data_IF_895012496730
#
_entry.id   IF_895012496730
#
_cell.length_a   1.000
_cell.length_b   1.000
_cell.length_c   1.000
_cell.angle_alpha   90.00
_cell.angle_beta   90.00
_cell.angle_gamma   90.00
#
_symmetry.space_group_name_H-M   'P 1'
#
loop_
_entity.id
_entity.type
_entity.pdbx_description
1 polymer ?
#
# COMPACT_ATOMS: atom_id res chain seq x y z
N UNK A 1 23.30 18.87 4.57
CA UNK A 1 22.56 17.81 2.94
C UNK A 1 22.02 18.92 1.68
N UNK A 2 21.22 19.67 1.97
CA UNK A 2 20.92 20.51 0.95
C UNK A 2 22.05 21.91 0.09
N UNK A 3 23.26 21.57 0.55
CA UNK A 3 23.86 22.15 0.29
C UNK A 3 24.99 21.47 -0.64
N UNK A 4 25.02 20.38 -0.25
CA UNK A 4 25.83 20.01 -1.88
C UNK A 4 25.48 19.18 -2.96
N UNK A 5 23.75 19.75 -2.64
CA UNK A 5 22.89 19.25 -4.05
C UNK A 5 23.19 20.70 -5.14
N UNK A 6 23.20 21.81 -4.23
CA UNK A 6 23.14 23.28 -4.96
C UNK A 6 24.51 23.47 -5.74
N UNK A 7 25.50 22.52 -5.42
CA UNK A 7 27.15 22.22 -5.90
C UNK A 7 27.08 21.68 -7.82
N UNK A 8 25.89 21.16 -7.65
CA UNK A 8 25.51 19.72 -8.69
C UNK A 8 25.49 20.77 -10.11
N UNK A 9 26.42 21.04 -10.79
CA UNK A 9 25.93 21.29 -12.02
C UNK A 9 25.57 21.52 -13.30
N UNK A 10 24.27 19.77 -12.66
CA UNK A 10 23.31 19.66 -13.67
C UNK A 10 22.06 20.03 -12.80
N UNK A 11 21.24 20.07 -14.21
CA UNK A 11 19.64 20.95 -13.62
C UNK A 11 18.85 19.35 -12.66
N UNK A 12 18.47 20.21 -12.06
CA UNK A 12 17.70 19.67 -11.25
C UNK A 12 16.78 18.83 -11.31
N UNK A 13 16.35 19.38 -12.53
CA UNK A 13 15.08 18.71 -13.76
C UNK A 13 15.39 17.42 -14.30
N UNK A 14 16.83 17.27 -14.56
CA UNK A 14 17.36 16.50 -15.67
C UNK A 14 17.41 15.16 -14.69
N UNK A 15 18.18 15.58 -13.01
CA UNK A 15 18.02 14.50 -12.19
C UNK A 15 16.72 13.88 -11.56
N UNK A 16 16.13 14.79 -11.73
CA UNK A 16 14.10 13.95 -11.70
C UNK A 16 13.91 13.68 -12.86
N UNK A 17 14.15 13.77 -14.11
CA UNK A 17 13.59 12.72 -15.16
C UNK A 17 14.77 11.33 -14.93
N UNK A 18 15.80 10.92 -14.07
CA UNK A 18 16.57 10.21 -14.08
C UNK A 18 16.08 9.14 -13.39
N UNK A 19 15.74 9.82 -12.11
CA UNK A 19 15.25 8.80 -11.22
C UNK A 19 13.90 8.50 -11.45
N UNK A 20 12.63 9.12 -12.18
CA UNK A 20 11.30 8.95 -12.41
C UNK A 20 11.57 7.55 -13.72
N UNK A 21 13.00 7.62 -14.86
CA UNK A 21 12.78 6.38 -15.35
C UNK A 21 13.23 5.47 -14.99
N UNK A 22 13.95 5.53 -13.41
CA UNK A 22 14.66 4.36 -12.98
C UNK A 22 13.42 3.76 -12.38
N UNK A 23 12.70 4.75 -11.30
CA UNK A 23 11.61 4.29 -10.94
C UNK A 23 10.47 3.35 -11.86
N UNK A 24 10.31 3.69 -12.99
CA UNK A 24 9.62 3.22 -13.77
C UNK A 24 9.97 1.65 -14.59
N UNK A 25 11.12 1.87 -14.53
CA UNK A 25 12.35 0.36 -15.14
C UNK A 25 12.32 -0.64 -14.18
N UNK A 26 12.16 -0.40 -12.79
CA UNK A 26 12.21 -1.18 -11.65
C UNK A 26 10.90 -1.88 -11.32
N UNK A 27 9.68 -0.69 -11.35
CA UNK A 27 7.98 -0.98 -10.91
C UNK A 27 7.43 -1.52 -12.14
N UNK A 28 7.62 -1.26 -13.54
CA UNK A 28 7.22 -1.40 -14.38
C UNK A 28 7.94 -3.08 -15.41
N UNK A 29 9.07 -3.38 -14.95
CA UNK A 29 9.52 -4.28 -15.36
C UNK A 29 9.77 -3.84 -17.34
N UNK A 30 9.56 -2.71 -17.92
CA UNK A 30 9.71 -2.05 -19.19
C UNK A 30 11.15 -2.28 -19.65
N UNK A 31 11.47 -3.14 -20.52
CA UNK A 31 12.72 -2.99 -21.47
C UNK A 31 13.07 -1.75 -21.70
N UNK A 32 11.73 -0.68 -22.55
CA UNK A 32 12.16 0.60 -23.23
C UNK A 32 12.41 1.72 -21.94
N UNK A 33 11.89 1.50 -20.90
CA UNK A 33 12.36 2.25 -19.97
C UNK A 33 13.92 2.13 -18.98
N UNK A 34 14.30 0.42 -19.24
CA UNK A 34 15.64 0.65 -19.00
C UNK A 34 16.32 0.93 -20.17
N UNK A 35 16.09 0.79 -21.29
CA UNK A 35 16.86 1.44 -22.06
C UNK A 35 16.82 2.86 -22.43
N UNK A 36 15.87 3.63 -22.20
CA UNK A 36 15.91 5.38 -21.58
C UNK A 36 16.80 5.74 -20.72
N UNK A 37 16.48 5.14 -19.42
CA UNK A 37 17.21 5.13 -18.46
C UNK A 37 18.96 4.76 -18.39
N UNK A 38 19.29 4.32 -19.45
CA UNK A 38 20.69 3.62 -19.72
C UNK A 38 21.44 5.13 -20.84
N UNK A 39 20.24 5.62 -21.85
CA UNK A 39 20.77 6.13 -22.81
C UNK A 39 20.51 7.85 -22.02
N UNK A 40 19.79 7.98 -21.08
CA UNK A 40 20.08 9.60 -20.41
C UNK A 40 21.05 9.25 -19.43
N UNK A 41 22.10 8.10 -19.04
CA UNK A 41 23.18 7.84 -18.17
C UNK A 41 24.34 8.32 -19.31
N UNK A 42 24.82 7.69 -20.31
CA UNK A 42 25.39 8.14 -21.27
C UNK A 42 25.36 9.72 -21.76
N UNK A 43 24.21 10.04 -22.19
CA UNK A 43 24.00 11.82 -22.42
C UNK A 43 24.78 12.64 -20.95
N UNK A 44 24.63 12.00 -19.78
CA UNK A 44 25.04 12.20 -18.52
C UNK A 44 27.05 12.33 -18.88
N UNK A 45 27.45 11.38 -19.08
CA UNK A 45 28.87 11.26 -19.52
C UNK A 45 29.49 12.07 -20.23
N UNK A 46 28.30 12.50 -21.40
CA UNK A 46 29.05 13.38 -22.45
C UNK A 46 28.86 14.91 -22.16
N UNK A 47 27.49 15.49 -21.74
CA UNK A 47 27.44 16.93 -21.15
C UNK A 47 28.22 17.16 -19.96
N UNK A 48 28.96 16.35 -18.74
CA UNK A 48 29.15 16.45 -17.92
C UNK A 48 30.06 16.32 -17.16
N UNK A 49 31.05 16.73 -16.40
CA UNK A 49 31.70 16.22 -15.70
C UNK A 49 32.07 15.04 -15.18
N UNK A 50 33.27 14.14 -15.15
CA UNK A 50 33.21 12.81 -14.77
C UNK A 50 32.64 12.94 -13.07
N UNK A 51 33.71 13.81 -12.03
CA UNK A 51 33.15 14.20 -11.06
C UNK A 51 31.63 14.46 -10.96
N UNK A 52 30.64 15.25 -11.46
CA UNK A 52 29.65 14.91 -11.60
C UNK A 52 28.74 14.28 -11.86
N UNK A 53 29.09 13.41 -13.06
CA UNK A 53 28.21 12.16 -13.08
C UNK A 53 28.74 11.26 -11.86
N UNK A 54 29.54 10.79 -11.22
CA UNK A 54 29.94 10.14 -10.55
C UNK A 54 28.89 10.52 -8.98
N UNK A 55 28.50 11.80 -9.22
CA UNK A 55 27.74 12.13 -7.68
C UNK A 55 26.36 11.78 -8.34
N UNK A 56 25.65 11.78 -9.33
CA UNK A 56 24.69 11.66 -10.10
C UNK A 56 23.99 9.91 -9.75
N UNK A 57 25.54 9.01 -10.27
CA UNK A 57 25.28 7.53 -9.98
C UNK A 57 25.47 7.08 -8.91
N UNK A 58 25.85 7.81 -7.68
CA UNK A 58 25.24 7.55 -6.13
C UNK A 58 24.14 7.65 -5.93
N UNK A 59 23.83 8.85 -6.36
CA UNK A 59 22.35 9.03 -5.88
C UNK A 59 21.13 8.21 -6.22
N UNK A 60 21.52 8.05 -7.75
CA UNK A 60 20.71 7.02 -8.45
C UNK A 60 21.00 5.70 -7.73
N UNK A 61 21.96 5.19 -7.44
CA UNK A 61 22.50 4.39 -6.63
C UNK A 61 21.30 3.88 -5.69
N UNK A 62 21.81 4.79 -4.32
CA UNK A 62 21.15 4.66 -3.18
C UNK A 62 19.57 4.71 -3.23
N UNK A 63 19.11 5.48 -4.56
CA UNK A 63 17.18 5.54 -4.46
C UNK A 63 17.03 4.12 -5.29
N UNK A 64 18.08 3.80 -6.44
CA UNK A 64 17.32 1.76 -6.99
C UNK A 64 17.60 1.12 -5.65
N UNK A 65 18.56 1.14 -4.76
CA UNK A 65 18.53 0.18 -4.21
C UNK A 65 17.16 0.76 -3.06
N UNK A 66 16.80 1.47 -2.65
CA UNK A 66 16.01 1.78 -2.37
C UNK A 66 14.42 1.52 -3.48
N UNK A 67 13.78 1.54 -4.37
CA UNK A 67 13.33 1.18 -4.60
C UNK A 67 13.12 -0.78 -4.69
N UNK A 68 15.07 -1.20 -5.44
CA UNK A 68 14.09 -2.24 -5.61
C UNK A 68 14.16 -3.48 -3.91
N UNK A 69 14.67 -2.27 -3.12
CA UNK A 69 14.19 -3.52 -1.49
C UNK A 69 12.59 -2.91 -1.18
N UNK A 70 11.94 -1.76 -1.46
CA UNK A 70 10.15 -1.93 -1.38
C UNK A 70 10.11 -2.32 -2.57
N UNK A 71 9.92 -3.00 -3.75
CA UNK A 71 10.01 -4.04 -4.58
C UNK A 71 9.98 -5.14 -3.55
N UNK A 72 11.10 -5.71 -3.33
CA UNK A 72 11.27 -6.66 -2.54
C UNK A 72 10.45 -7.18 -1.62
N UNK A 73 10.04 -6.37 -0.92
CA UNK A 73 9.16 -6.01 0.45
C UNK A 73 7.89 -6.58 0.01
N UNK A 74 7.55 -5.88 -1.15
CA UNK A 74 6.19 -6.08 -1.50
C UNK A 74 5.62 -7.50 -2.48
N UNK A 75 6.91 -7.96 -3.00
CA UNK A 75 6.70 -9.08 -3.26
C UNK A 75 6.91 -10.42 -2.43
N UNK A 76 7.61 -10.03 -0.77
CA UNK A 76 7.51 -11.07 0.07
C UNK A 76 6.12 -11.16 0.89
N UNK A 77 5.67 -9.80 0.90
CA UNK A 77 4.24 -9.78 1.34
C UNK A 77 2.90 -10.30 0.56
N UNK A 78 3.04 -10.35 -0.42
CA UNK A 78 2.34 -10.42 -1.34
C UNK A 78 2.30 -12.82 -1.70
N UNK A 79 3.85 -12.71 -0.99
CA UNK A 79 3.50 -14.54 -1.24
C UNK A 79 3.38 -14.93 0.29
N UNK A 80 3.32 -14.50 1.08
CA UNK A 80 2.82 -14.86 2.82
C UNK A 80 1.45 -14.56 2.52
N UNK A 81 0.65 -15.28 2.21
CA UNK A 81 -0.74 -15.33 2.26
C UNK A 81 -1.37 -16.01 3.56
N UNK A 82 -1.88 -15.62 4.62
CA UNK A 82 -2.32 -16.21 5.37
C UNK A 82 -3.46 -16.82 5.24
N UNK A 83 -3.47 -18.61 5.65
CA UNK A 83 -4.89 -19.67 5.21
C UNK A 83 -5.83 -19.49 5.86
N UNK A 84 -6.01 -18.67 7.52
CA UNK A 84 -6.83 -18.99 8.06
C UNK A 84 -7.09 -17.22 9.10
N UNK A 85 -8.25 -16.65 9.71
CA UNK A 85 -8.02 -15.63 10.60
C UNK A 85 -9.59 -16.07 11.42
N UNK A 86 -8.98 -15.96 12.70
CA UNK A 86 -10.23 -16.19 13.94
C UNK A 86 -10.66 -14.98 14.15
N UNK A 87 -9.65 -13.90 14.31
CA UNK A 87 -9.66 -12.62 15.04
C UNK A 87 -9.29 -11.44 13.96
N UNK A 88 -10.04 -10.22 14.24
CA UNK A 88 -9.87 -9.38 13.11
C UNK A 88 -10.10 -8.47 14.00
N UNK A 89 -9.27 -7.16 14.50
CA UNK A 89 -9.51 -5.84 14.96
C UNK A 89 -10.01 -4.59 13.63
N UNK A 90 -11.30 -3.81 13.64
CA UNK A 90 -11.85 -3.51 13.35
C UNK A 90 -11.24 -1.99 13.11
N UNK A 91 -10.79 -1.30 11.82
CA UNK A 91 -10.37 0.23 12.21
C UNK A 91 -11.41 1.02 11.36
N UNK A 92 -12.13 1.71 12.04
CA UNK A 92 -13.61 2.31 12.92
C UNK A 92 -13.58 3.27 11.52
N UNK A 93 -11.98 4.70 11.24
CA UNK A 93 -12.40 5.38 9.96
C UNK A 93 -12.41 4.59 9.07
N UNK A 94 -12.68 3.36 8.61
CA UNK A 94 -12.77 2.71 7.57
C UNK A 94 -13.63 2.02 7.14
N UNK A 95 -14.67 1.82 8.08
CA UNK A 95 -16.11 1.37 7.97
C UNK A 95 -17.18 1.95 6.96
N UNK A 96 -17.33 1.47 6.06
CA UNK A 96 -18.62 1.85 5.27
C UNK A 96 -19.96 0.97 5.10
N UNK A 97 -20.91 1.34 4.89
CA UNK A 97 -21.91 0.51 4.72
C UNK A 97 -22.76 1.01 3.34
N UNK A 98 -22.99 0.13 2.63
CA UNK A 98 -23.77 0.42 1.84
C UNK A 98 -24.82 -0.53 1.06
N UNK A 99 -26.04 -0.25 1.61
CA UNK A 99 -27.44 -1.26 1.26
C UNK A 99 -26.80 -1.96 2.59
N UNK A 100 -27.09 -2.92 2.21
CA UNK A 100 -26.49 -4.16 3.19
C UNK A 100 -25.31 -5.10 3.28
N UNK A 101 -24.15 -4.07 2.47
CA UNK A 101 -22.83 -4.58 2.35
C UNK A 101 -21.83 -3.78 3.46
N UNK A 102 -21.72 -4.37 4.45
CA UNK A 102 -20.64 -3.84 5.29
C UNK A 102 -19.10 -3.74 4.41
N UNK A 103 -18.05 -3.00 4.43
CA UNK A 103 -16.69 -3.12 4.22
C UNK A 103 -16.00 -2.39 5.25
N UNK A 104 -14.88 -2.80 5.54
CA UNK A 104 -14.00 -2.09 6.58
C UNK A 104 -12.33 -2.43 5.93
N UNK A 105 -11.70 -2.43 7.21
CA UNK A 105 -10.51 -2.49 7.19
C UNK A 105 -10.34 -2.88 8.18
N UNK A 106 -9.56 -4.15 8.48
CA UNK A 106 -9.00 -5.25 9.75
C UNK A 106 -7.78 -5.55 9.71
N UNK A 107 -6.96 -5.50 10.96
CA UNK A 107 -5.77 -5.99 11.20
C UNK A 107 -6.13 -7.15 12.16
N UNK A 108 -5.15 -7.85 11.60
CA UNK A 108 -5.06 -9.60 12.43
C UNK A 108 -3.56 -9.85 12.31
N UNK A 109 -2.51 -10.35 12.96
CA UNK A 109 -1.35 -10.73 13.07
C UNK A 109 -0.43 -9.87 12.48
N UNK A 110 -0.69 -8.79 12.26
CA UNK A 110 0.18 -7.34 12.11
C UNK A 110 -0.06 -6.94 10.64
N UNK A 111 -1.06 -7.56 10.31
CA UNK A 111 -1.49 -7.57 8.56
C UNK A 111 -2.54 -6.77 8.26
N UNK A 112 -2.71 -6.03 7.37
CA UNK A 112 -4.02 -5.52 7.20
C UNK A 112 -4.89 -6.23 6.19
N UNK A 113 -6.22 -6.57 6.12
CA UNK A 113 -7.10 -7.19 5.06
C UNK A 113 -8.27 -5.82 4.80
N UNK A 114 -8.87 -6.09 3.66
CA UNK A 114 -10.03 -5.39 3.24
C UNK A 114 -11.57 -6.84 3.93
N UNK A 115 -12.18 -6.09 4.38
CA UNK A 115 -13.40 -7.19 5.05
C UNK A 115 -14.32 -6.67 4.55
N UNK A 116 -15.17 -7.80 4.18
CA UNK A 116 -16.76 -7.67 3.48
C UNK A 116 -17.70 -8.49 4.51
N UNK A 117 -18.22 -8.27 4.82
CA UNK A 117 -19.81 -8.70 5.27
C UNK A 117 -21.04 -8.55 5.25
N UNK A 118 -21.53 -9.63 4.79
CA UNK A 118 -23.50 -9.10 4.60
C UNK A 118 -24.73 -8.97 5.67
N UNK A 119 -24.80 -7.58 5.95
CA UNK A 119 -25.14 -7.63 6.95
C UNK A 119 -26.55 -8.43 7.01
N UNK A 120 -27.09 -8.88 8.00
CA UNK A 120 -27.99 -9.67 8.40
C UNK A 120 -29.39 -9.01 8.92
N UNK A 121 -29.55 -7.83 9.50
CA UNK A 121 -30.24 -7.09 10.08
C UNK A 121 -30.18 -5.39 9.79
N UNK A 122 -31.12 -4.66 9.99
CA UNK A 122 -30.99 -3.06 10.71
C UNK A 122 -30.41 -2.50 11.53
N UNK A 123 -30.65 -3.56 12.53
CA UNK A 123 -30.32 -3.27 13.95
C UNK A 123 -28.47 -3.60 13.87
N UNK A 124 -27.89 -4.64 13.25
CA UNK A 124 -26.65 -4.67 12.87
C UNK A 124 -26.02 -3.60 11.97
N UNK A 125 -26.27 -3.21 11.41
CA UNK A 125 -26.72 -1.80 10.04
C UNK A 125 -25.99 -0.79 11.44
N UNK A 126 -26.92 -0.66 12.00
CA UNK A 126 -27.13 0.64 13.13
C UNK A 126 -25.65 0.23 13.91
N UNK A 127 -25.53 -0.92 14.64
CA UNK A 127 -24.68 -1.07 15.60
C UNK A 127 -23.09 -0.29 14.87
N UNK A 128 -23.01 -1.22 13.78
CA UNK A 128 -21.79 -0.83 12.77
C UNK A 128 -21.17 0.54 13.10
N UNK A 129 -22.24 1.13 11.99
CA UNK A 129 -22.50 2.44 11.71
C UNK A 129 -22.25 3.01 13.23
N UNK A 130 -22.26 3.18 14.08
CA UNK A 130 -22.10 3.77 15.13
C UNK A 130 -21.03 3.26 16.09
N UNK A 131 -19.79 2.17 15.96
CA UNK A 131 -19.05 1.96 15.73
C UNK A 131 -17.74 3.06 15.77
N UNK A 132 -17.09 3.95 16.68
CA UNK A 132 -16.26 4.90 17.10
C UNK A 132 -15.11 4.48 17.17
N UNK A 133 -14.89 3.68 18.64
CA UNK A 133 -13.96 3.09 19.15
C UNK A 133 -13.68 1.44 18.34
N UNK A 134 -11.96 1.07 18.71
CA UNK A 134 -11.61 -0.22 18.42
C UNK A 134 -12.34 -1.36 18.66
N UNK A 135 -12.59 -2.11 17.96
CA UNK A 135 -12.92 -3.64 18.57
C UNK A 135 -12.47 -4.73 17.62
N UNK A 136 -12.29 -5.63 18.26
CA UNK A 136 -12.21 -7.31 17.78
C UNK A 136 -13.56 -7.76 17.46
N UNK A 137 -13.27 -8.22 15.98
CA UNK A 137 -14.48 -9.56 15.86
C UNK A 137 -14.03 -10.73 15.92
N UNK A 138 -14.66 -11.87 16.29
CA UNK A 138 -14.35 -13.06 16.46
C UNK A 138 -14.99 -13.93 15.37
N UNK A 139 -14.51 -14.42 14.25
CA UNK A 139 -15.06 -14.27 12.92
C UNK A 139 -14.82 -16.17 12.33
N UNK A 140 -16.21 -16.22 11.25
CA UNK A 140 -15.85 -17.01 10.32
C UNK A 140 -15.95 -16.66 9.33
N UNK A 141 -14.79 -16.60 8.22
CA UNK A 141 -14.91 -16.02 7.26
C UNK A 141 -13.34 -16.83 6.04
N UNK A 142 -13.72 -16.57 4.39
CA UNK A 142 -13.35 -17.09 3.88
C UNK A 142 -12.14 -16.00 3.31
N UNK A 143 -11.13 -16.31 3.32
CA UNK A 143 -9.99 -15.40 2.56
C UNK A 143 -9.56 -15.69 1.49
N UNK A 144 -9.10 -14.47 0.58
CA UNK A 144 -9.60 -14.63 -1.51
C UNK A 144 -8.37 -14.00 -1.62
N UNK A 145 -7.70 -13.80 -2.64
CA UNK A 145 -7.17 -12.48 -2.96
C UNK A 145 -7.93 -11.54 -4.18
N UNK A 146 -7.11 -10.32 -3.90
CA UNK A 146 -8.48 -9.36 -4.53
C UNK A 146 -8.74 -9.53 -5.87
N UNK A 147 -9.80 -9.53 -6.38
CA UNK A 147 -9.85 -9.44 -8.00
C UNK A 147 -9.32 -7.89 -8.65
N UNK A 148 -8.36 -8.65 -9.55
CA UNK A 148 -7.88 -7.98 -10.58
C UNK A 148 -8.83 -7.15 -11.51
N UNK A 149 -7.88 -6.58 -12.59
CA UNK A 149 -8.51 -5.81 -13.27
C UNK A 149 -9.12 -6.79 -14.48
N UNK A 150 -10.93 -7.07 -14.76
CA UNK A 150 -11.83 -7.64 -15.57
C UNK A 150 -11.51 -7.39 -16.84
N UNK A 151 -11.30 -5.79 -17.13
CA UNK A 151 -11.68 -5.22 -18.45
C UNK A 151 -10.37 -4.46 -18.86
N UNK A 152 -9.62 -4.54 -20.20
CA UNK A 152 -8.99 -3.57 -20.58
C UNK A 152 -9.37 -2.14 -20.27
N UNK A 153 -8.52 -1.65 -20.03
CA UNK A 153 -8.62 -0.26 -19.27
C UNK A 153 -9.28 0.48 -17.76
N UNK A 154 -10.17 -0.49 -17.18
CA UNK A 154 -10.53 -0.80 -15.89
C UNK A 154 -10.25 -0.37 -14.50
N UNK A 155 -10.44 -0.32 -14.03
CA UNK A 155 -9.69 -0.03 -12.81
C UNK A 155 -9.20 -1.16 -11.93
N UNK A 156 -7.68 -1.30 -11.81
CA UNK A 156 -7.35 -2.56 -11.02
C UNK A 156 -7.20 -2.17 -9.21
N UNK A 157 -8.82 -3.07 -8.90
CA UNK A 157 -8.39 -3.13 -7.42
C UNK A 157 -7.42 -3.96 -7.02
N UNK A 158 -6.79 -4.93 -7.46
CA UNK A 158 -6.07 -5.26 -7.06
C UNK A 158 -4.74 -4.62 -6.67
N UNK A 159 -4.06 -4.28 -7.75
CA UNK A 159 -2.84 -3.13 -8.01
C UNK A 159 -3.15 -1.88 -6.46
N UNK A 160 -4.51 -1.09 -7.06
CA UNK A 160 -4.90 -0.27 -5.79
C UNK A 160 -4.66 -1.03 -3.89
N UNK A 161 -5.23 -1.84 -4.18
CA UNK A 161 -5.01 -2.61 -2.09
C UNK A 161 -3.31 -2.40 -2.12
N UNK A 162 -2.95 -3.38 -3.16
CA UNK A 162 -1.50 -3.30 -2.80
C UNK A 162 -0.85 -2.51 -2.32
N UNK A 163 -0.83 -0.78 -3.00
CA UNK A 163 -0.22 -0.11 -2.98
C UNK A 163 -0.76 0.41 -0.96
N UNK A 164 -1.67 -0.28 -0.47
CA UNK A 164 -1.87 0.17 0.73
C UNK A 164 -1.88 -0.59 1.78
N UNK A 165 -0.58 -1.61 0.95
CA UNK A 165 -0.36 -2.80 1.90
C UNK A 165 -1.24 -4.36 2.12
N UNK A 166 -2.36 -4.08 1.19
CA UNK A 166 -3.21 -5.04 1.76
C UNK A 166 -3.54 -5.99 0.27
N UNK A 167 -3.22 -7.16 0.64
CA UNK A 167 -2.40 -8.43 -0.30
C UNK A 167 -3.75 -9.50 -0.19
N UNK A 168 -4.92 -9.44 0.90
CA UNK A 168 -5.86 -10.22 0.64
C UNK A 168 -7.26 -9.60 1.25
N UNK A 169 -8.43 -10.36 1.02
CA UNK A 169 -9.96 -9.65 1.08
C UNK A 169 -10.38 -10.76 2.27
N UNK A 170 -11.18 -10.20 3.20
CA UNK A 170 -11.81 -11.87 3.82
C UNK A 170 -12.87 -11.69 3.62
N UNK A 171 -13.65 -12.49 3.84
CA UNK A 171 -15.32 -12.23 3.30
C UNK A 171 -15.53 -12.89 4.54
N UNK A 172 -16.40 -11.96 5.19
CA UNK A 172 -17.40 -12.73 6.15
C UNK A 172 -18.27 -13.53 6.28
N UNK A 173 -18.41 -15.00 6.94
CA UNK A 173 -19.71 -15.27 7.00
C UNK A 173 -20.65 -15.16 7.98
N UNK A 174 -20.31 -15.47 8.95
CA UNK A 174 -20.54 -15.58 10.59
C UNK A 174 -19.87 -14.31 11.41
N UNK A 175 -20.53 -13.45 12.47
CA UNK A 175 -19.67 -12.99 13.66
C UNK A 175 -19.82 -13.49 14.68
N UNK A 176 -19.13 -13.89 15.35
CA UNK A 176 -19.48 -14.74 16.94
C UNK A 176 -19.52 -13.66 17.73
N UNK A 177 -18.25 -12.69 18.08
CA UNK A 177 -18.05 -12.02 18.52
C UNK A 177 -17.87 -10.80 18.44
N UNK A 178 -18.55 -9.68 19.11
CA UNK A 178 -17.45 -8.07 18.86
C UNK A 178 -17.28 -7.46 20.50
N UNK A 179 -16.01 -7.39 20.69
CA UNK A 179 -15.68 -7.09 21.50
C UNK A 179 -15.02 -5.81 21.62
N UNK A 180 -15.24 -4.58 22.63
CA UNK A 180 -14.30 -3.19 22.70
C UNK A 180 -13.24 -3.54 23.37
N UNK A 181 -11.62 -3.17 22.47
CA UNK A 181 -10.19 -3.09 22.56
C UNK A 181 -9.78 -1.58 22.89
N UNK A 182 -8.72 -1.87 23.71
CA UNK A 182 -7.59 -0.62 23.35
C UNK A 182 -6.30 -1.11 23.19
N UNK A 183 -5.92 -0.21 22.38
CA UNK A 183 -4.35 -0.99 21.94
C UNK A 183 -3.54 0.60 22.06
N UNK A 184 -2.20 -0.11 22.09
CA UNK A 184 -0.96 0.77 22.08
C UNK A 184 -0.15 1.28 20.62
N UNK A 185 -0.83 0.77 19.72
CA UNK A 185 -0.72 1.14 18.35
C UNK A 185 -1.08 2.47 17.74
N UNK A 186 -0.34 3.51 17.54
CA UNK A 186 -0.75 4.91 17.22
C UNK A 186 -1.66 4.57 16.20
N UNK A 187 -1.38 4.03 15.04
CA UNK A 187 -2.28 3.48 13.85
C UNK A 187 -3.56 3.65 14.15
N UNK A 188 -3.96 2.76 14.92
CA UNK A 188 -5.22 2.28 15.14
C UNK A 188 -5.97 3.01 16.27
N UNK A 189 -5.44 3.41 16.82
CA UNK A 189 -5.83 4.86 18.02
C UNK A 189 -6.24 6.04 17.24
N UNK A 190 -5.24 6.49 16.04
CA UNK A 190 -5.76 7.46 15.21
C UNK A 190 -6.72 7.22 14.34
N UNK A 191 -7.13 5.94 13.82
CA UNK A 191 -8.39 5.68 13.30
C UNK A 191 -9.69 5.70 14.20
N UNK A 192 -9.58 5.37 15.08
CA UNK A 192 -10.70 5.76 16.31
C UNK A 192 -10.93 7.66 16.11
N UNK A 193 -9.92 8.01 16.36
CA UNK A 193 -10.05 9.78 17.09
C UNK A 193 -10.55 10.03 15.28
N UNK A 194 -10.00 9.78 14.41
CA UNK A 194 -10.36 10.05 13.18
C UNK A 194 -12.08 9.86 12.59
N UNK A 195 -12.48 8.71 13.16
CA UNK A 195 -13.97 8.00 13.48
C UNK A 195 -14.61 9.02 14.24
N UNK A 196 -14.55 9.84 15.45
CA UNK A 196 -15.00 10.25 15.92
C UNK A 196 -15.00 12.12 15.90
N UNK A 197 -14.31 12.36 14.84
CA UNK A 197 -13.85 13.86 14.50
C UNK A 197 -14.85 14.36 13.39
#
# INVERSE_FOLDING_TARGET
>A
MLQWIKSLPIPLIYLVFLLLWLYYAIFSVSYLALLGFVFLLICLFFQFSWKSAGKVLAICGVFGFWFLFQNWQQSQASQDLVAYVEKVRILPDTIKVNGDSLSFRGKADGRTFQVYYKLQSEEEKEHFQALTDLHDLELEGKLSEPEGQRNFGGFDYQAYLKTQGIYQTLTIKSIQSVKKVSSWDIGENLSSIRRKA
#
